data_IF_647174704163
#
_entry.id   IF_647174704163
#
_cell.length_a   1.000
_cell.length_b   1.000
_cell.length_c   1.000
_cell.angle_alpha   90.00
_cell.angle_beta   90.00
_cell.angle_gamma   90.00
#
_symmetry.space_group_name_H-M   'P 1'
#
loop_
_entity.id
_entity.type
_entity.pdbx_description
1 polymer ?
#
# COMPACT_ATOMS: atom_id res chain seq x y z
N UNK A 1 -16.50 -7.12 -7.04
CA UNK A 1 -17.34 -7.58 -5.53
C UNK A 1 -17.97 -6.74 -5.20
N UNK A 2 -18.76 -7.35 -4.17
CA UNK A 2 -19.68 -6.22 -3.32
C UNK A 2 -19.08 -4.81 -2.60
N UNK A 3 -19.88 -4.27 -2.32
CA UNK A 3 -19.46 -2.62 -1.95
C UNK A 3 -18.96 -3.43 -0.72
N UNK A 4 -19.41 -4.07 0.02
CA UNK A 4 -18.95 -4.56 1.81
C UNK A 4 -17.69 -4.75 1.79
N UNK A 5 -17.30 -6.22 0.75
CA UNK A 5 -16.29 -6.84 0.52
C UNK A 5 -15.09 -5.95 0.16
N UNK A 6 -15.27 -4.77 -0.78
CA UNK A 6 -14.24 -3.83 -1.23
C UNK A 6 -13.87 -3.06 -0.09
N UNK A 7 -14.80 -2.21 0.42
CA UNK A 7 -14.73 -1.53 1.91
C UNK A 7 -13.71 -2.20 3.11
N UNK A 8 -14.17 -3.83 3.09
CA UNK A 8 -13.36 -4.65 4.30
C UNK A 8 -12.09 -5.12 3.70
N UNK A 9 -11.90 -5.17 2.23
CA UNK A 9 -10.38 -5.62 1.75
C UNK A 9 -10.05 -4.38 1.61
N UNK A 10 -10.30 -2.99 1.33
CA UNK A 10 -9.48 -2.45 1.38
C UNK A 10 -9.03 -1.42 3.05
N UNK A 11 -9.94 -1.57 4.17
CA UNK A 11 -9.55 -2.02 5.30
C UNK A 11 -8.14 -2.85 5.34
N UNK A 12 -8.04 -3.97 5.41
CA UNK A 12 -7.21 -4.43 5.56
C UNK A 12 -6.01 -4.55 4.78
N UNK A 13 -6.09 -3.85 3.42
CA UNK A 13 -4.73 -3.66 2.42
C UNK A 13 -4.49 -2.28 3.16
N UNK A 14 -4.95 -1.22 3.58
CA UNK A 14 -4.04 0.09 3.98
C UNK A 14 -3.63 -0.70 5.80
N UNK A 15 -4.29 -1.14 6.17
CA UNK A 15 -3.80 -1.60 7.32
C UNK A 15 -2.13 -2.21 7.21
N UNK A 16 -2.30 -3.12 6.36
CA UNK A 16 -0.90 -3.94 6.23
C UNK A 16 0.11 -3.04 5.20
N UNK A 17 -0.79 -2.00 4.41
CA UNK A 17 0.74 -1.12 3.89
C UNK A 17 1.04 -0.35 4.92
N UNK A 18 0.63 0.67 5.82
CA UNK A 18 0.78 1.42 6.73
C UNK A 18 1.55 0.94 8.04
N UNK A 19 1.25 -0.26 8.29
CA UNK A 19 2.43 -1.40 9.30
C UNK A 19 3.59 -1.31 8.23
N UNK A 20 3.89 -1.79 7.18
CA UNK A 20 4.89 -2.31 7.04
C UNK A 20 5.61 -1.24 6.39
N UNK A 21 5.04 0.66 5.64
CA UNK A 21 5.42 0.99 5.10
C UNK A 21 6.53 1.94 6.62
N UNK A 22 5.73 1.37 7.83
CA UNK A 22 6.43 2.80 9.16
C UNK A 22 7.51 1.80 9.13
N UNK A 23 7.79 0.39 8.99
CA UNK A 23 8.91 -0.23 9.46
C UNK A 23 10.09 0.10 8.83
N UNK A 24 10.09 0.49 7.58
CA UNK A 24 11.20 0.61 6.52
C UNK A 24 12.34 0.95 6.69
N UNK A 25 12.05 2.24 7.38
CA UNK A 25 13.96 2.86 8.15
C UNK A 25 14.48 1.91 8.74
N UNK A 26 14.26 1.26 9.74
CA UNK A 26 14.46 0.50 11.06
C UNK A 26 14.92 -0.45 10.29
N UNK A 27 14.19 -1.33 9.05
CA UNK A 27 14.88 -2.58 8.20
C UNK A 27 16.09 -1.74 7.46
N UNK A 28 16.00 -0.64 6.76
CA UNK A 28 16.95 -0.62 6.16
C UNK A 28 18.32 0.14 6.96
N UNK A 29 18.00 0.36 8.23
CA UNK A 29 19.03 0.45 9.65
C UNK A 29 19.80 -0.95 9.74
N UNK A 30 19.14 -1.77 10.20
CA UNK A 30 19.32 -3.26 10.71
C UNK A 30 19.65 -4.06 9.40
N UNK A 31 19.37 -3.66 8.04
CA UNK A 31 20.35 -4.34 6.75
C UNK A 31 21.64 -3.80 6.79
N UNK A 32 21.77 -2.46 6.76
CA UNK A 32 22.53 -1.51 6.48
C UNK A 32 23.73 -2.44 7.61
N UNK A 33 23.26 -2.64 8.66
CA UNK A 33 24.12 -2.85 9.90
C UNK A 33 25.22 -4.21 9.30
N UNK A 34 23.84 -4.52 9.15
CA UNK A 34 24.34 -6.23 9.25
C UNK A 34 25.33 -6.46 7.63
N UNK A 35 25.67 -5.52 6.99
CA UNK A 35 26.63 -5.28 5.53
C UNK A 35 27.35 -4.83 5.76
N UNK A 36 27.50 -3.75 6.85
CA UNK A 36 28.49 -2.88 7.46
C UNK A 36 28.40 -1.61 6.25
N UNK A 37 27.29 -1.49 6.15
CA UNK A 37 27.17 -0.13 4.93
C UNK A 37 26.40 1.08 5.72
N UNK A 38 27.28 1.81 5.72
CA UNK A 38 26.63 3.07 6.70
C UNK A 38 25.71 4.01 5.66
N UNK A 39 25.67 5.33 6.61
CA UNK A 39 24.18 5.90 5.70
C UNK A 39 24.78 6.77 4.43
N UNK A 40 24.19 6.56 3.19
CA UNK A 40 24.44 7.10 2.31
C UNK A 40 23.75 6.48 0.91
N UNK A 41 24.69 6.98 -0.24
CA UNK A 41 23.82 6.32 -1.68
C UNK A 41 23.49 4.91 -1.12
N UNK A 42 24.07 4.21 -0.87
CA UNK A 42 24.16 2.62 -0.42
C UNK A 42 22.84 2.12 0.68
N UNK A 43 22.65 2.70 1.18
CA UNK A 43 21.78 2.70 2.42
C UNK A 43 20.41 3.03 1.68
N UNK A 44 20.51 4.06 0.66
CA UNK A 44 18.88 4.39 -0.09
C UNK A 44 18.65 3.28 -1.03
N UNK A 45 19.55 2.64 -1.53
CA UNK A 45 19.56 1.39 -2.41
C UNK A 45 18.85 0.18 -1.97
N UNK A 46 19.46 -0.07 -0.64
CA UNK A 46 18.52 -1.18 0.40
C UNK A 46 17.39 -0.40 0.29
N UNK A 47 17.25 0.69 0.95
CA UNK A 47 15.98 1.65 0.91
C UNK A 47 15.04 0.98 -0.27
N UNK A 48 15.55 1.15 -1.40
CA UNK A 48 14.66 1.07 -2.67
C UNK A 48 14.38 -0.36 -3.48
N UNK A 49 15.05 -1.01 -2.35
CA UNK A 49 14.77 -2.73 -2.85
C UNK A 49 13.88 -3.16 -1.88
N UNK A 50 14.11 -2.47 -0.72
CA UNK A 50 13.03 -3.37 0.18
C UNK A 50 11.58 -2.13 -0.14
N UNK A 51 11.59 -1.04 -0.56
CA UNK A 51 10.33 -0.79 -0.80
C UNK A 51 9.67 -1.51 -2.35
N UNK A 52 10.29 -1.37 -3.26
CA UNK A 52 10.13 -2.41 -4.52
C UNK A 52 9.53 -3.74 -4.01
N UNK A 53 10.18 -4.54 -3.62
CA UNK A 53 9.41 -5.83 -2.91
C UNK A 53 8.17 -5.50 -2.35
N UNK A 54 8.08 -4.73 -1.40
CA UNK A 54 6.88 -4.44 -0.26
C UNK A 54 5.67 -3.87 -1.22
N UNK A 55 5.94 -3.02 -2.17
CA UNK A 55 5.25 -2.37 -3.13
C UNK A 55 4.34 -3.64 -4.60
N UNK A 56 5.43 -4.05 -4.72
CA UNK A 56 5.37 -5.58 -5.62
C UNK A 56 4.56 -6.44 -4.99
N UNK A 57 4.73 -6.95 -3.53
CA UNK A 57 3.76 -7.90 -3.26
C UNK A 57 2.59 -7.62 -2.16
N UNK A 58 2.64 -6.29 -2.65
CA UNK A 58 1.14 -5.28 -2.21
C UNK A 58 -0.23 -5.16 -3.14
N UNK A 59 0.46 -5.37 -4.37
CA UNK A 59 -0.12 -5.63 -5.71
C UNK A 59 -0.74 -7.12 -5.97
N UNK A 60 -0.01 -8.01 -5.38
CA UNK A 60 -0.40 -9.30 -5.66
C UNK A 60 -1.34 -10.02 -4.43
N UNK A 61 -1.26 -9.26 -3.14
CA UNK A 61 -2.03 -9.39 -1.63
C UNK A 61 -3.14 -8.31 -2.18
N UNK A 62 -3.39 -7.19 -2.98
CA UNK A 62 -4.45 -6.61 -3.01
C UNK A 62 -5.72 -7.50 -4.54
N UNK A 63 -4.48 -8.01 -5.14
CA UNK A 63 -5.83 -8.74 -6.07
C UNK A 63 -6.34 -9.79 -5.33
N UNK A 64 -5.32 -10.77 -4.82
CA UNK A 64 -5.80 -11.82 -3.70
C UNK A 64 -6.98 -11.18 -2.94
N UNK A 65 -6.98 -9.58 -2.18
CA UNK A 65 -8.15 -9.33 -1.55
C UNK A 65 -9.01 -9.15 -2.64
N UNK A 66 -9.24 -9.19 -3.51
CA UNK A 66 -10.25 -9.10 -4.55
C UNK A 66 -10.47 -8.13 -5.23
N UNK A 67 -9.37 -7.47 -5.70
CA UNK A 67 -8.99 -5.82 -6.14
C UNK A 67 -9.22 -4.72 -5.24
N UNK A 68 -8.37 -5.05 -3.80
CA UNK A 68 -8.60 -4.22 -2.67
C UNK A 68 -7.37 -2.90 -2.89
N UNK A 69 -7.57 -2.19 -2.81
CA UNK A 69 -6.91 -0.44 -2.73
C UNK A 69 -6.40 0.09 -1.56
N UNK A 70 -5.74 0.57 -0.96
CA UNK A 70 -5.09 1.38 -0.30
C UNK A 70 -5.07 2.69 0.03
N UNK A 71 -5.40 3.26 -0.89
CA UNK A 71 -5.08 4.67 -1.30
C UNK A 71 -6.17 5.58 -2.04
N UNK A 72 -6.39 6.45 -1.42
CA UNK A 72 -8.53 7.23 -2.24
C UNK A 72 -7.80 8.24 -3.24
N UNK A 73 -6.83 8.63 -3.06
CA UNK A 73 -5.87 9.37 -4.23
C UNK A 73 -5.83 8.55 -5.50
N UNK A 74 -5.28 6.99 -5.35
CA UNK A 74 -5.05 6.19 -6.68
C UNK A 74 -6.62 5.95 -6.96
N UNK A 75 -7.45 5.41 -6.18
CA UNK A 75 -8.98 5.01 -6.24
C UNK A 75 -9.48 6.24 -6.92
N UNK A 76 -9.54 7.44 -6.75
CA UNK A 76 -10.41 8.58 -7.22
C UNK A 76 -9.27 8.69 -8.60
N UNK A 77 -8.48 8.65 -8.81
CA UNK A 77 -7.55 9.24 -10.08
C UNK A 77 -7.74 7.75 -11.35
N UNK A 78 -7.91 6.70 -10.92
CA UNK A 78 -8.21 5.33 -11.40
C UNK A 78 -9.96 5.32 -11.99
N UNK A 79 -10.87 5.75 -10.99
CA UNK A 79 -12.19 6.13 -11.29
C UNK A 79 -12.62 7.30 -12.31
N UNK A 80 -11.50 8.25 -12.18
CA UNK A 80 -11.59 9.20 -12.74
C UNK A 80 -11.11 9.33 -14.03
N UNK A 81 -10.11 7.92 -14.47
CA UNK A 81 -9.88 7.77 -15.60
C UNK A 81 -10.59 6.92 -16.31
N UNK A 82 -11.32 6.73 -15.97
CA UNK A 82 -12.72 5.61 -16.57
C UNK A 82 -11.76 3.63 -16.24
N UNK A 83 -10.98 4.02 -16.11
CA UNK A 83 -10.25 2.17 -16.01
C UNK A 83 -10.61 1.61 -14.58
N UNK A 84 -11.66 2.21 -13.45
CA UNK A 84 -11.89 1.19 -12.71
C UNK A 84 -13.30 0.72 -12.71
N UNK A 85 -13.48 -0.71 -12.09
CA UNK A 85 -14.75 -0.86 -12.79
C UNK A 85 -15.67 -0.66 -11.41
N UNK A 86 -15.41 0.65 -10.61
CA UNK A 86 -16.38 1.06 -9.31
C UNK A 86 -17.25 2.09 -10.04
N UNK A 87 -18.87 2.21 -9.12
CA UNK A 87 -19.29 3.01 -9.20
C UNK A 87 -18.38 4.30 -8.25
N UNK A 88 -19.57 5.22 -8.53
CA UNK A 88 -19.29 6.21 -7.84
C UNK A 88 -19.18 6.48 -6.47
N UNK A 89 -20.41 5.12 -6.19
CA UNK A 89 -21.07 5.49 -4.87
C UNK A 89 -19.71 4.32 -4.15
N UNK A 90 -19.53 3.09 -5.12
CA UNK A 90 -18.11 2.06 -4.10
C UNK A 90 -17.01 2.81 -4.19
N UNK A 91 -16.60 3.73 -4.92
CA UNK A 91 -15.30 4.62 -4.80
C UNK A 91 -15.95 5.47 -3.83
N UNK A 92 -17.03 6.04 -3.88
CA UNK A 92 -17.03 6.83 -1.99
C UNK A 92 -17.18 6.27 -0.74
N UNK A 93 -17.87 4.89 -0.78
CA UNK A 93 -17.75 3.92 0.08
C UNK A 93 -16.42 3.42 0.90
N UNK A 94 -15.48 3.17 0.14
CA UNK A 94 -14.07 2.72 -0.07
C UNK A 94 -13.46 3.42 0.68
N UNK A 95 -13.32 5.15 0.50
CA UNK A 95 -12.33 5.80 0.57
C UNK A 95 -12.00 5.83 2.78
N UNK A 96 -13.36 6.06 3.26
CA UNK A 96 -13.34 5.62 4.65
C UNK A 96 -11.92 4.57 4.82
N UNK A 97 -11.95 3.41 4.50
CA UNK A 97 -11.57 2.03 4.75
C UNK A 97 -10.41 2.39 4.04
N UNK A 98 -9.63 3.07 3.26
CA UNK A 98 -8.59 3.68 2.66
C UNK A 98 -7.67 4.59 3.63
N UNK A 99 -8.60 5.38 4.52
CA UNK A 99 -7.44 6.00 5.60
C UNK A 99 -7.88 6.43 7.15
N UNK A 100 -8.51 5.25 7.43
CA UNK A 100 -8.78 5.19 9.12
C UNK A 100 -7.64 4.85 9.62
N UNK A 101 -6.96 4.20 9.21
CA UNK A 101 -5.48 3.22 9.84
C UNK A 101 -4.54 4.10 9.32
N UNK A 102 -4.51 5.34 9.02
CA UNK A 102 -3.04 6.25 8.68
C UNK A 102 -3.27 7.39 9.62
N UNK A 103 -4.11 7.61 11.28
CA UNK A 103 -3.44 7.58 12.19
C UNK A 103 -2.54 7.43 13.32
#
# INVERSE_FOLDING_TARGET
MGVVKGVVGDFVMTFIVIFSTSTIGILTHILGSAFGIGQGLTSLFITMVIVFVLFSLFGIIGDALGGAAFNPAGTAAFYAAGVAKDSLYSVAARFPAQVLNCA
#
